data_IF_379167446191
#
_entry.id   IF_379167446191
#
_cell.length_a   1.000
_cell.length_b   1.000
_cell.length_c   1.000
_cell.angle_alpha   90.00
_cell.angle_beta   90.00
_cell.angle_gamma   90.00
#
_symmetry.space_group_name_H-M   'P 1'
#
loop_
_entity.id
_entity.type
_entity.pdbx_description
1 polymer ?
#
# COMPACT_ATOMS: atom_id res chain seq x y z
N UNK A 1 -5.97 15.11 15.37
CA UNK A 1 -5.57 13.77 15.86
C UNK A 1 -6.07 12.92 14.56
N UNK A 2 -5.17 11.59 14.17
CA UNK A 2 -5.14 11.02 13.02
C UNK A 2 -6.73 10.58 12.70
N UNK A 3 -7.72 10.34 14.10
CA UNK A 3 -8.71 9.48 13.69
C UNK A 3 -9.96 10.49 13.64
N UNK A 4 -9.57 11.96 13.86
CA UNK A 4 -10.61 12.91 13.54
C UNK A 4 -10.43 13.11 11.71
N UNK A 5 -9.66 12.96 11.18
CA UNK A 5 -9.33 13.10 10.09
C UNK A 5 -10.03 11.83 9.46
N UNK A 6 -10.04 10.88 10.11
CA UNK A 6 -10.64 9.63 9.19
C UNK A 6 -12.59 9.31 9.42
N UNK A 7 -12.60 9.91 10.70
CA UNK A 7 -14.26 9.92 11.06
C UNK A 7 -14.56 11.05 10.10
N UNK A 8 -14.06 12.06 9.43
CA UNK A 8 -14.17 12.99 8.80
C UNK A 8 -14.32 12.93 7.85
N UNK A 9 -13.69 11.82 7.40
CA UNK A 9 -13.92 11.39 5.83
C UNK A 9 -14.28 10.15 6.00
N UNK A 10 -15.54 9.94 6.59
CA UNK A 10 -16.25 8.86 6.74
C UNK A 10 -15.66 7.51 6.59
N UNK A 11 -13.91 7.46 6.77
CA UNK A 11 -13.44 5.97 6.77
C UNK A 11 -13.31 5.54 7.81
N UNK A 12 -13.60 3.90 8.04
CA UNK A 12 -13.36 3.64 9.25
C UNK A 12 -11.93 3.03 9.28
N UNK A 13 -11.27 3.96 10.70
CA UNK A 13 -9.77 3.42 11.12
C UNK A 13 -9.30 1.93 11.38
N UNK A 14 -8.92 1.21 10.38
CA UNK A 14 -8.75 -0.23 10.98
C UNK A 14 -7.74 -0.12 12.58
N UNK A 15 -8.36 0.09 13.90
CA UNK A 15 -7.78 0.21 14.72
C UNK A 15 -7.67 -1.45 15.49
N UNK A 16 -6.82 -2.59 14.99
CA UNK A 16 -7.11 -4.16 15.44
C UNK A 16 -6.96 -4.22 16.77
N UNK A 17 -8.20 -5.05 16.83
CA UNK A 17 -8.24 -6.00 17.93
C UNK A 17 -7.15 -6.74 18.02
N UNK A 18 -6.83 -7.43 19.78
CA UNK A 18 -5.14 -8.09 19.87
C UNK A 18 -5.77 -9.79 18.96
N UNK A 19 -4.56 -10.02 18.14
CA UNK A 19 -4.95 -11.07 16.80
C UNK A 19 -5.15 -10.65 15.36
N UNK A 20 -5.69 -9.46 15.06
CA UNK A 20 -6.65 -9.31 13.91
C UNK A 20 -5.21 -8.27 13.44
N UNK A 21 -4.19 -8.69 12.92
CA UNK A 21 -3.12 -7.75 12.45
C UNK A 21 -2.28 -8.21 11.16
N UNK A 22 -3.61 -8.93 10.21
CA UNK A 22 -3.12 -8.84 8.81
C UNK A 22 -3.04 -7.88 7.96
N UNK A 23 -3.69 -7.12 7.98
CA UNK A 23 -3.35 -5.40 7.47
C UNK A 23 -1.87 -4.87 7.62
N UNK A 24 -1.42 -5.41 9.13
CA UNK A 24 -0.09 -4.64 10.09
C UNK A 24 0.85 -5.33 9.54
N UNK A 25 0.87 -6.74 8.92
CA UNK A 25 1.81 -7.89 8.74
C UNK A 25 1.99 -7.42 7.20
N UNK A 26 1.16 -7.24 6.16
CA UNK A 26 0.99 -6.84 5.16
C UNK A 26 1.85 -5.32 4.97
N UNK A 27 1.54 -4.50 5.42
CA UNK A 27 2.28 -3.32 5.40
C UNK A 27 3.59 -3.12 5.98
N UNK A 28 3.77 -3.80 7.13
CA UNK A 28 4.93 -4.11 8.06
C UNK A 28 6.08 -4.79 7.13
N UNK A 29 5.42 -5.84 5.90
CA UNK A 29 5.97 -6.68 4.88
C UNK A 29 6.49 -5.64 3.69
N UNK A 30 5.37 -4.80 3.21
CA UNK A 30 5.89 -4.01 2.13
C UNK A 30 7.37 -2.64 2.74
N UNK A 31 6.77 -2.29 3.80
CA UNK A 31 7.67 -1.33 4.50
C UNK A 31 9.39 -1.66 4.42
N UNK A 32 9.42 -3.32 4.86
CA UNK A 32 10.80 -3.85 5.03
C UNK A 32 11.02 -4.52 3.57
N UNK A 33 10.64 -4.36 2.34
CA UNK A 33 10.79 -4.53 1.12
C UNK A 33 11.75 -2.89 0.63
N UNK A 34 10.71 -1.62 0.44
CA UNK A 34 11.22 -0.44 0.70
C UNK A 34 12.26 -0.14 1.07
N UNK A 35 12.98 -0.55 2.90
CA UNK A 35 13.86 -0.21 3.08
C UNK A 35 15.22 -1.44 3.01
N UNK A 36 14.54 -3.00 2.32
CA UNK A 36 15.69 -3.29 1.78
C UNK A 36 16.06 -3.10 0.44
N UNK A 37 15.40 -2.34 -0.61
CA UNK A 37 15.79 -1.82 -1.88
C UNK A 37 15.93 -1.03 -2.40
N UNK A 38 15.53 0.27 -1.54
CA UNK A 38 15.93 1.45 -1.82
C UNK A 38 16.71 1.87 -0.36
N UNK A 39 16.81 2.02 0.92
CA UNK A 39 17.23 2.86 1.82
C UNK A 39 18.70 2.14 2.19
N UNK A 40 18.42 0.60 2.00
CA UNK A 40 19.78 0.15 2.73
C UNK A 40 20.06 -0.11 1.42
N UNK A 41 19.91 0.12 0.02
CA UNK A 41 21.30 -0.44 -0.71
C UNK A 41 21.97 1.15 -1.24
N UNK A 42 21.28 2.28 -0.48
CA UNK A 42 22.09 3.52 -1.00
C UNK A 42 23.17 3.63 0.12
N UNK A 43 24.49 4.07 -0.38
CA UNK A 43 25.78 3.93 0.36
C UNK A 43 25.70 5.08 1.32
N UNK A 44 24.96 6.63 1.33
CA UNK A 44 24.48 7.77 1.81
C UNK A 44 23.36 8.59 0.77
N UNK A 45 22.68 9.41 1.41
CA UNK A 45 21.77 9.69 1.03
C UNK A 45 21.92 11.49 1.53
N UNK A 46 22.36 12.49 0.44
CA UNK A 46 22.74 13.75 0.39
C UNK A 46 21.41 14.48 1.18
N UNK A 47 20.34 14.43 1.28
CA UNK A 47 19.03 14.84 2.18
C UNK A 47 17.63 14.33 2.04
N UNK A 48 16.97 14.71 2.84
CA UNK A 48 15.65 14.26 2.66
C UNK A 48 15.14 14.40 1.29
N UNK A 49 15.23 15.41 0.28
CA UNK A 49 14.82 15.69 -0.72
C UNK A 49 15.23 14.69 -2.10
N UNK A 50 16.11 14.08 -1.58
CA UNK A 50 16.16 13.14 -2.39
C UNK A 50 16.23 11.85 -1.86
N UNK A 51 15.79 11.41 -0.61
CA UNK A 51 15.03 10.34 -0.28
C UNK A 51 13.42 10.37 -0.63
N UNK A 52 12.91 11.37 -1.07
CA UNK A 52 11.89 11.80 -1.40
C UNK A 52 11.01 11.31 -2.57
N UNK A 53 12.73 12.15 -3.74
CA UNK A 53 12.21 12.02 -4.94
C UNK A 53 12.64 10.37 -5.17
N UNK A 54 13.44 9.52 -4.57
CA UNK A 54 14.00 8.03 -4.85
C UNK A 54 12.95 7.05 -4.88
N UNK A 55 12.12 7.61 -3.30
CA UNK A 55 10.96 7.14 -2.91
C UNK A 55 9.23 7.20 -3.92
N UNK A 56 9.60 8.42 -4.50
CA UNK A 56 8.33 8.07 -5.43
C UNK A 56 8.45 7.68 -6.78
N UNK A 57 9.93 7.53 -7.01
CA UNK A 57 10.86 6.30 -7.96
C UNK A 57 10.26 4.83 -7.83
N UNK A 58 10.50 4.34 -6.05
CA UNK A 58 10.25 3.56 -6.28
C UNK A 58 8.97 3.17 -6.28
N UNK A 59 8.06 3.53 -5.56
CA UNK A 59 6.90 3.58 -5.61
C UNK A 59 6.05 3.38 -6.92
N UNK A 60 6.27 4.45 -7.93
CA UNK A 60 5.59 4.00 -9.17
C UNK A 60 6.31 2.88 -9.61
N UNK A 61 7.48 2.47 -9.99
CA UNK A 61 8.20 1.11 -10.14
C UNK A 61 7.32 -0.23 -9.61
N UNK A 62 7.55 0.00 -7.89
CA UNK A 62 6.19 -0.95 -7.76
C UNK A 62 4.88 -1.26 -7.89
N UNK A 63 4.62 -0.06 -8.17
CA UNK A 63 2.85 -0.33 -8.83
C UNK A 63 2.77 -0.65 -10.25
N UNK A 64 4.25 -0.08 -10.69
CA UNK A 64 3.70 -0.07 -12.40
C UNK A 64 4.81 -1.46 -13.25
N UNK A 65 5.99 -1.92 -13.00
CA UNK A 65 6.88 -2.59 -13.56
C UNK A 65 6.65 -3.84 -12.72
N UNK A 66 6.99 -3.53 -11.11
CA UNK A 66 7.23 -4.86 -10.14
C UNK A 66 6.10 -6.20 -10.52
N UNK A 67 7.10 -7.06 -10.64
CA UNK A 67 5.96 -8.53 -11.20
C UNK A 67 5.91 -9.20 -10.07
N UNK A 68 4.51 -9.61 -9.30
CA UNK A 68 4.51 -10.68 -8.11
C UNK A 68 3.96 -11.85 -8.65
N UNK A 69 4.55 -13.00 -8.12
CA UNK A 69 3.94 -14.23 -8.14
C UNK A 69 2.77 -14.71 -7.78
N UNK A 70 2.76 -13.87 -6.74
CA UNK A 70 1.18 -14.27 -6.13
C UNK A 70 -0.02 -13.98 -6.61
N UNK A 71 0.02 -13.01 -7.59
CA UNK A 71 -0.69 -12.11 -8.67
C UNK A 71 -0.56 -12.64 -10.15
N UNK A 72 0.11 -13.75 -10.58
CA UNK A 72 0.32 -14.30 -11.82
C UNK A 72 1.46 -13.53 -12.66
N UNK A 73 2.40 -12.86 -11.56
CA UNK A 73 3.15 -12.10 -12.06
C UNK A 73 2.97 -11.17 -12.78
N UNK A 74 1.90 -10.38 -12.26
CA UNK A 74 1.61 -8.93 -12.74
C UNK A 74 2.12 -8.11 -12.03
N UNK A 75 1.97 -7.08 -12.47
CA UNK A 75 2.11 -5.59 -12.04
C UNK A 75 0.80 -5.17 -10.88
N UNK A 76 0.76 -4.67 -9.65
CA UNK A 76 0.04 -4.53 -8.86
C UNK A 76 -0.67 -3.37 -9.53
N UNK A 77 -0.86 -2.38 -9.94
CA UNK A 77 -2.06 -1.60 -11.29
C UNK A 77 -2.89 -2.56 -11.91
N UNK A 78 -2.22 -3.24 -12.77
CA UNK A 78 -2.57 -4.30 -13.38
C UNK A 78 -3.93 -5.32 -12.84
N UNK A 79 -3.21 -6.04 -11.98
CA UNK A 79 -3.85 -6.49 -10.68
C UNK A 79 -5.24 -6.32 -10.54
N UNK A 80 -4.67 -4.43 -9.96
CA UNK A 80 -6.20 -4.14 -9.19
C UNK A 80 -6.86 -3.61 -10.16
N UNK A 81 -6.70 -3.22 -11.44
CA UNK A 81 -7.75 -3.24 -12.85
C UNK A 81 -8.28 -3.99 -12.82
N UNK A 82 -7.93 -4.90 -12.99
CA UNK A 82 -8.34 -6.31 -13.67
C UNK A 82 -9.56 -7.07 -12.32
N UNK A 83 -9.28 -6.57 -11.26
CA UNK A 83 -10.00 -6.69 -9.83
C UNK A 83 -11.09 -6.16 -9.33
N UNK A 84 -10.80 -4.24 -10.15
CA UNK A 84 -12.08 -3.48 -10.30
C UNK A 84 -13.15 -3.39 -11.60
N UNK A 85 -12.36 -3.93 -12.50
CA UNK A 85 -13.41 -4.68 -13.98
C UNK A 85 -14.13 -5.71 -13.19
N UNK A 86 -14.18 -6.35 -12.84
CA UNK A 86 -14.20 -7.93 -12.62
C UNK A 86 -15.36 -7.84 -11.20
N UNK A 87 -15.02 -6.72 -10.03
CA UNK A 87 -15.99 -6.51 -9.10
C UNK A 87 -16.50 -4.82 -9.57
N UNK A 88 -17.08 -4.57 -10.47
CA UNK A 88 -17.82 -3.14 -10.30
C UNK A 88 -18.16 -2.71 -9.18
N UNK A 89 -18.17 -1.82 -8.67
CA UNK A 89 -17.76 -1.33 -7.05
C UNK A 89 -19.33 -1.99 -6.34
N UNK A 90 -19.31 -2.87 -5.57
CA UNK A 90 -20.67 -2.78 -4.87
C UNK A 90 -20.38 -1.61 -3.95
N UNK A 91 -20.71 -0.04 -4.57
CA UNK A 91 -21.06 0.60 -3.35
C UNK A 91 -22.22 0.44 -2.49
N UNK A 92 -21.75 0.64 -1.22
CA UNK A 92 -22.23 0.81 -0.01
C UNK A 92 -23.63 0.22 0.19
N UNK A 93 -23.67 -0.94 0.17
CA UNK A 93 -25.57 -1.32 0.68
C UNK A 93 -25.18 -2.75 1.22
N UNK A 94 -23.99 -3.23 1.97
CA UNK A 94 -24.03 -4.28 3.30
C UNK A 94 -23.27 -3.65 4.70
N UNK A 95 -23.75 -2.58 5.07
CA UNK A 95 -23.32 -1.91 6.32
C UNK A 95 -23.97 -1.10 6.84
N UNK A 96 -25.77 -1.72 6.68
CA UNK A 96 -27.04 -1.18 6.89
C UNK A 96 -27.88 -2.27 7.24
N UNK A 97 -27.94 -3.12 7.88
CA UNK A 97 -28.64 -3.85 8.99
C UNK A 97 -28.20 -4.10 10.17
#
# INVERSE_FOLDING_TARGET
MPAEALIESDIAGSIGIVGDALDNALMESTIGLYKTELIDRAQSWSGRAEVERETAEWVHWFNTDRLHSSIDYLPPIEYETRYREQRPTVASALEVA
#
